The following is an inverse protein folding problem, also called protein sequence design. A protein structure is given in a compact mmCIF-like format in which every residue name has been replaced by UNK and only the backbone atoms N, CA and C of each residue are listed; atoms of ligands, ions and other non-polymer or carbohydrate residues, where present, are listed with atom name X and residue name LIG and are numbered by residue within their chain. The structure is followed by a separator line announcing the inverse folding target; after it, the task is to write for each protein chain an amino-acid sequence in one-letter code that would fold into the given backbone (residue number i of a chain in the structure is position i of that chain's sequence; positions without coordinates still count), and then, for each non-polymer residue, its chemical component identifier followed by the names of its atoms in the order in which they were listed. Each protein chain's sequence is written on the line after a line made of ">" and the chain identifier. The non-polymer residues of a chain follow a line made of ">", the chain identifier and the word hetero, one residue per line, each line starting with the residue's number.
data_IF_807282639743
#
_entry.id   IF_807282639743
#
_cell.length_a   1.000
_cell.length_b   1.000
_cell.length_c   1.000
_cell.angle_alpha   90.00
_cell.angle_beta   90.00
_cell.angle_gamma   90.00
#
_symmetry.space_group_name_H-M   'P 1'
#
loop_
_entity.id
_entity.type
_entity.pdbx_description
1 polymer ?
#
# COMPACT_ATOMS: atom_id res chain seq x y z
N UNK A 1 -11.83 -11.46 -14.42
CA UNK A 1 -10.36 -10.22 -14.57
C UNK A 1 -9.09 -11.74 -15.51
N UNK A 2 -8.47 -13.04 -15.12
CA UNK A 2 -8.08 -13.96 -16.03
C UNK A 2 -8.40 -14.41 -17.30
N UNK A 3 -9.66 -14.35 -17.79
CA UNK A 3 -10.27 -14.77 -18.59
C UNK A 3 -10.51 -13.81 -19.70
N UNK A 4 -10.42 -12.26 -19.13
CA UNK A 4 -10.54 -10.67 -19.47
C UNK A 4 -9.13 -10.55 -20.64
N UNK A 5 -7.99 -11.13 -20.01
CA UNK A 5 -6.63 -10.57 -20.62
C UNK A 5 -6.33 -11.72 -21.52
N UNK A 6 -6.91 -12.43 -22.06
CA UNK A 6 -6.62 -13.10 -23.12
C UNK A 6 -7.54 -12.89 -24.31
N UNK A 7 -8.57 -12.24 -24.47
CA UNK A 7 -9.75 -11.34 -25.61
C UNK A 7 -8.96 -10.17 -25.95
N UNK A 8 -7.96 -8.94 -25.41
CA UNK A 8 -7.45 -8.11 -26.29
C UNK A 8 -5.88 -8.49 -26.68
N UNK A 9 -6.19 -8.44 -27.91
CA UNK A 9 -4.82 -8.68 -28.48
C UNK A 9 -3.56 -7.16 -28.66
N UNK A 10 -4.02 -6.23 -27.78
CA UNK A 10 -3.22 -5.26 -27.77
C UNK A 10 -2.63 -4.55 -26.59
N UNK A 11 -1.12 -4.92 -26.13
CA UNK A 11 -1.21 -4.08 -24.97
C UNK A 11 -1.14 -2.35 -24.50
N UNK A 12 -1.15 -2.22 -25.47
CA UNK A 12 -1.41 -0.65 -26.28
C UNK A 12 -2.34 0.52 -25.57
N UNK A 13 -3.58 -0.86 -25.96
CA UNK A 13 -5.12 -0.36 -25.22
C UNK A 13 -5.68 -0.18 -24.06
N UNK A 14 -4.78 -1.63 -23.07
CA UNK A 14 -4.68 -1.66 -21.94
C UNK A 14 -4.23 -1.06 -20.99
N UNK A 15 -2.84 -0.54 -21.35
CA UNK A 15 -2.17 0.27 -20.71
C UNK A 15 -2.90 1.88 -20.67
N UNK A 16 -3.02 2.33 -22.10
CA UNK A 16 -3.87 3.62 -21.93
C UNK A 16 -4.88 3.67 -21.37
N UNK A 17 -5.91 2.86 -20.92
CA UNK A 17 -7.20 2.66 -20.32
C UNK A 17 -6.84 2.89 -18.76
N UNK A 18 -5.72 1.81 -18.45
CA UNK A 18 -5.04 1.92 -17.16
C UNK A 18 -4.51 3.56 -16.47
N UNK A 19 -3.57 4.07 -17.65
CA UNK A 19 -3.72 5.73 -17.22
C UNK A 19 -4.88 6.30 -17.05
N UNK A 20 -5.65 6.28 -18.17
CA UNK A 20 -7.09 7.24 -17.83
C UNK A 20 -7.34 7.24 -16.79
N UNK A 21 -7.55 5.64 -16.26
CA UNK A 21 -8.23 5.28 -15.15
C UNK A 21 -7.61 6.10 -13.63
N UNK A 22 -6.13 5.70 -14.01
CA UNK A 22 -4.97 5.93 -13.05
C UNK A 22 -5.57 7.68 -12.77
N UNK A 23 -5.55 8.62 -14.07
CA UNK A 23 -5.49 10.12 -13.97
C UNK A 23 -6.44 10.73 -13.03
N UNK A 24 -7.98 9.58 -13.42
CA UNK A 24 -9.35 9.93 -12.67
C UNK A 24 -8.95 9.82 -11.27
N UNK A 25 -8.34 8.18 -10.86
CA UNK A 25 -8.02 8.82 -9.33
C UNK A 25 -7.10 10.12 -8.92
N UNK A 26 -6.07 9.90 -9.48
CA UNK A 26 -5.32 11.15 -9.17
C UNK A 26 -6.16 12.22 -9.24
N UNK A 27 -6.56 12.88 -9.95
CA UNK A 27 -7.44 14.08 -9.95
C UNK A 27 -8.49 13.74 -8.73
N UNK A 28 -9.12 12.57 -8.31
CA UNK A 28 -10.03 12.41 -7.63
C UNK A 28 -9.40 12.56 -5.82
N UNK A 29 -8.01 11.60 -5.62
CA UNK A 29 -7.72 11.97 -4.64
C UNK A 29 -6.81 13.26 -4.42
N UNK A 30 -6.35 14.34 -5.14
CA UNK A 30 -5.94 15.30 -5.29
C UNK A 30 -4.40 14.89 -5.05
N UNK A 31 -3.67 15.79 -4.90
CA UNK A 31 -2.22 15.84 -4.67
C UNK A 31 -1.54 15.27 -3.63
N UNK A 32 -2.46 14.78 -2.58
CA UNK A 32 -1.89 14.06 -1.98
C UNK A 32 -1.89 12.57 -2.06
N UNK A 33 -2.98 12.18 -3.42
CA UNK A 33 -2.32 10.81 -3.15
C UNK A 33 -1.85 10.51 -4.34
N UNK A 34 -1.29 11.25 -5.34
CA UNK A 34 -0.51 11.46 -6.55
C UNK A 34 0.62 10.73 -6.13
N UNK A 35 1.69 10.55 -7.51
CA UNK A 35 2.96 9.82 -7.01
C UNK A 35 3.51 8.88 -5.97
N UNK A 36 4.57 8.42 -5.45
CA UNK A 36 4.90 7.46 -4.63
C UNK A 36 4.58 7.54 -3.80
N UNK A 37 3.93 8.52 -3.18
CA UNK A 37 3.09 8.59 -1.82
C UNK A 37 4.42 8.74 -0.59
N UNK A 38 5.72 8.96 -0.46
CA UNK A 38 6.01 8.62 0.45
C UNK A 38 6.68 10.32 1.36
N UNK A 39 6.84 11.14 0.31
CA UNK A 39 6.68 12.36 1.07
C UNK A 39 5.62 13.06 1.62
N UNK A 40 4.81 12.27 0.97
CA UNK A 40 3.12 12.83 1.53
C UNK A 40 2.54 11.71 2.75
N UNK A 41 3.50 10.87 3.05
CA UNK A 41 3.13 9.97 3.99
C UNK A 41 4.23 11.00 5.23
N UNK A 42 5.43 11.39 5.21
CA UNK A 42 5.68 12.25 5.98
C UNK A 42 5.00 13.29 6.17
N UNK A 43 4.24 13.93 5.40
CA UNK A 43 3.28 15.28 5.36
C UNK A 43 2.22 15.07 6.62
N UNK A 44 1.68 13.41 5.88
CA UNK A 44 0.14 13.21 6.89
C UNK A 44 0.95 13.33 8.47
N UNK A 45 1.89 12.81 8.83
CA UNK A 45 2.42 12.42 10.33
C UNK A 45 3.10 13.98 10.53
N UNK A 46 3.26 14.51 9.93
CA UNK A 46 3.48 16.32 10.05
C UNK A 46 2.55 16.93 10.34
N UNK A 47 1.38 17.21 10.10
CA UNK A 47 -0.12 17.37 10.41
C UNK A 47 -1.20 16.61 10.88
N UNK A 48 -1.25 15.44 12.06
CA UNK A 48 -1.90 14.87 11.79
C UNK A 48 -3.55 14.87 11.93
N UNK A 49 -3.58 15.85 12.58
CA UNK A 49 -5.19 17.03 12.66
C UNK A 49 -5.25 17.46 11.84
N UNK A 50 -4.69 17.50 10.51
CA UNK A 50 -5.72 18.82 9.51
C UNK A 50 -6.31 17.70 8.67
N UNK A 51 -6.50 16.25 8.73
CA UNK A 51 -7.46 15.69 8.08
C UNK A 51 -8.18 14.95 8.97
N UNK A 52 -9.90 15.15 8.12
CA UNK A 52 -10.67 14.47 8.58
C UNK A 52 -10.81 12.84 8.28
N UNK A 53 -11.19 12.12 8.94
CA UNK A 53 -11.78 11.08 8.67
C UNK A 53 -12.18 10.10 7.51
N UNK A 54 -13.04 11.14 6.97
CA UNK A 54 -13.33 11.06 5.67
C UNK A 54 -12.37 10.98 4.06
N UNK A 55 -11.50 12.00 4.69
CA UNK A 55 -10.47 12.39 3.50
C UNK A 55 -9.43 11.38 3.97
N UNK A 56 -9.17 11.34 5.11
CA UNK A 56 -8.31 10.05 5.18
C UNK A 56 -8.66 8.51 4.60
N UNK A 57 -9.98 8.54 4.65
CA UNK A 57 -10.91 7.35 4.12
C UNK A 57 -10.64 7.76 2.27
N UNK A 58 -10.79 8.37 1.80
CA UNK A 58 -10.51 8.74 0.68
C UNK A 58 -9.39 8.51 0.27
N UNK A 59 -8.37 8.90 0.96
CA UNK A 59 -7.12 8.48 0.66
C UNK A 59 -6.66 7.67 0.61
N UNK A 60 -7.02 6.71 1.37
CA UNK A 60 -6.85 5.04 1.38
C UNK A 60 -7.64 4.12 0.25
N UNK A 61 -9.02 4.26 0.12
CA UNK A 61 -9.14 3.90 -1.18
C UNK A 61 -8.81 4.38 -2.03
N UNK A 62 -8.80 5.53 -2.44
CA UNK A 62 -7.84 6.21 -3.94
C UNK A 62 -6.76 5.35 -4.45
N UNK A 63 -5.71 5.29 -3.03
CA UNK A 63 -4.29 4.74 -3.24
C UNK A 63 -4.20 3.23 -3.41
N UNK A 64 -5.03 2.31 -2.68
CA UNK A 64 -5.45 0.70 -3.30
C UNK A 64 -5.98 0.94 -4.68
N UNK A 65 -7.15 1.77 -5.06
CA UNK A 65 -7.36 1.47 -6.33
C UNK A 65 -6.55 1.81 -7.66
N UNK A 66 -5.60 2.89 -6.95
CA UNK A 66 -4.37 3.21 -7.41
C UNK A 66 -3.44 2.11 -8.25
N UNK A 67 -3.25 1.42 -7.26
CA UNK A 67 -2.01 0.34 -6.73
C UNK A 67 -2.75 -0.76 -7.57
N UNK A 68 -4.16 -1.06 -7.55
CA UNK A 68 -4.61 -2.41 -8.15
C UNK A 68 -4.74 -1.78 -9.68
N UNK A 69 -4.95 -0.96 -9.58
CA UNK A 69 -5.30 -0.45 -11.26
C UNK A 69 -3.75 -0.52 -12.04
N UNK A 70 -2.64 0.03 -11.75
CA UNK A 70 -1.15 0.03 -11.81
C UNK A 70 -0.82 -1.21 -12.04
N UNK A 71 -0.63 -2.16 -11.06
CA UNK A 71 -0.49 -3.34 -11.22
C UNK A 71 -1.02 -4.29 -12.28
N UNK A 72 -2.43 -3.95 -12.17
CA UNK A 72 -3.53 -4.67 -13.35
C UNK A 72 -3.09 -4.56 -14.93
N UNK A 73 -3.01 -3.06 -14.96
CA UNK A 73 -2.68 -2.27 -16.37
C UNK A 73 -1.24 -2.62 -16.97
N UNK A 74 -0.22 -3.35 -16.08
CA UNK A 74 1.09 -3.35 -16.27
C UNK A 74 2.16 -2.20 -16.22
N UNK A 75 1.98 -1.47 -15.16
CA UNK A 75 2.40 -0.56 -15.16
C UNK A 75 3.61 -0.84 -14.48
N UNK A 76 5.03 -0.75 -14.32
CA UNK A 76 6.11 -0.75 -13.35
C UNK A 76 6.28 0.15 -12.42
N UNK A 77 6.32 -0.51 -11.24
CA UNK A 77 6.70 0.45 -9.71
C UNK A 77 6.65 -0.62 -8.72
N UNK A 78 7.13 -0.24 -7.80
CA UNK A 78 7.48 -0.38 -6.39
C UNK A 78 5.65 -0.34 -5.37
N UNK A 79 5.78 -1.97 -5.00
CA UNK A 79 4.37 -1.74 -4.32
C UNK A 79 4.87 -1.00 -3.00
N UNK A 80 5.87 -1.09 -2.29
CA UNK A 80 6.24 -0.55 -0.79
C UNK A 80 5.32 1.22 -0.52
N UNK A 81 6.38 1.57 -1.03
CA UNK A 81 5.74 2.93 -0.87
C UNK A 81 4.50 3.72 -0.90
N UNK A 82 3.57 2.83 -2.09
CA UNK A 82 1.80 3.66 -2.10
C UNK A 82 1.31 2.75 -0.91
N UNK A 83 2.02 1.66 -0.25
CA UNK A 83 1.34 0.52 0.69
C UNK A 83 2.06 1.56 2.49
N UNK A 84 3.16 1.98 2.20
CA UNK A 84 3.47 2.85 3.43
C UNK A 84 2.48 3.99 3.40
N UNK A 85 2.06 4.95 2.57
CA UNK A 85 1.32 5.58 2.22
C UNK A 85 -0.16 5.40 3.39
N UNK A 86 -0.91 4.52 2.11
CA UNK A 86 -1.55 3.66 2.91
C UNK A 86 -1.86 3.51 4.51
N UNK A 87 -1.12 2.94 5.00
CA UNK A 87 -0.78 2.53 5.88
C UNK A 87 -0.79 3.64 6.99
N UNK A 88 0.06 4.89 7.02
CA UNK A 88 0.01 6.37 7.37
C UNK A 88 -1.59 6.75 7.43
N UNK A 89 -2.17 6.78 6.41
CA UNK A 89 -3.65 7.40 6.33
C UNK A 89 -4.06 6.37 7.32
N UNK A 90 -4.12 5.20 6.98
CA UNK A 90 -5.43 4.38 7.69
C UNK A 90 -4.97 4.47 9.24
N UNK A 91 -3.50 4.49 9.61
CA UNK A 91 -3.10 4.62 11.13
C UNK A 91 -3.90 5.87 11.80
N UNK A 92 -3.55 7.12 10.93
CA UNK A 92 -4.53 8.27 11.37
C UNK A 92 -6.06 8.71 11.15
N UNK A 93 -6.41 7.39 10.18
CA UNK A 93 -8.08 7.02 10.45
C UNK A 93 -8.71 6.59 11.57
N UNK A 94 -7.44 5.64 11.71
CA UNK A 94 -8.30 4.47 12.89
C UNK A 94 -8.17 5.45 14.41
N UNK A 95 -6.73 6.32 14.46
CA UNK A 95 -6.52 7.86 15.72
C UNK A 95 -7.64 8.90 15.50
N UNK A 96 -8.49 8.78 14.81
CA UNK A 96 -9.39 10.15 14.37
C UNK A 96 -10.46 9.36 14.77
N UNK A 97 -11.13 7.77 14.57
CA UNK A 97 -12.10 7.52 15.03
C UNK A 97 -12.61 6.71 16.28
N UNK A 98 -10.55 6.75 16.97
CA UNK A 98 -10.89 6.50 18.24
C UNK A 98 -9.81 7.25 18.95
N UNK A 99 -9.97 8.36 19.32
CA UNK A 99 -8.81 9.38 20.42
C UNK A 99 -8.29 9.29 21.10
N UNK A 100 -8.51 7.26 22.12
CA UNK A 100 -7.74 7.36 23.02
C UNK A 100 -6.67 6.45 22.74
N UNK A 101 -6.51 5.94 20.96
CA UNK A 101 -5.36 5.43 20.62
C UNK A 101 -4.38 6.24 20.33
N UNK A 102 -3.02 6.11 21.00
CA UNK A 102 -1.96 7.13 20.55
C UNK A 102 -1.80 6.80 19.18
N UNK A 103 -1.59 7.88 18.10
CA UNK A 103 -1.06 7.82 16.60
C UNK A 103 0.12 6.95 16.16
N UNK A 104 1.24 7.00 17.17
CA UNK A 104 2.20 5.85 17.16
C UNK A 104 1.89 4.69 16.82
N UNK A 105 0.98 4.57 17.72
CA UNK A 105 0.67 3.00 17.69
C UNK A 105 -0.20 2.70 16.72
N UNK A 106 -1.57 3.23 16.23
CA UNK A 106 -2.49 2.87 15.35
C UNK A 106 -2.12 3.30 13.93
N UNK A 107 -0.38 4.35 13.82
CA UNK A 107 0.30 4.00 12.45
C UNK A 107 1.26 2.86 12.41
N UNK A 108 2.07 2.42 13.31
CA UNK A 108 3.08 1.41 13.69
C UNK A 108 2.15 0.27 13.34
N UNK A 109 0.99 -0.07 13.91
CA UNK A 109 0.30 -1.56 13.65
C UNK A 109 -0.07 -1.63 12.23
N UNK A 110 -0.94 0.03 11.69
CA UNK A 110 -1.43 -0.53 10.31
C UNK A 110 -0.35 -0.46 9.75
N UNK A 111 0.94 -0.04 9.12
CA UNK A 111 2.32 -0.23 8.77
C UNK A 111 2.90 -1.43 8.67
N UNK A 112 2.75 -2.12 9.72
CA UNK A 112 3.21 -3.85 10.19
C UNK A 112 2.04 -4.47 9.05
N UNK A 113 1.21 -4.81 9.32
CA UNK A 113 0.24 -5.46 9.18
C UNK A 113 -0.14 -4.96 7.60
N UNK A 114 -0.22 -4.16 6.82
CA UNK A 114 -0.71 -3.98 5.60
C UNK A 114 1.18 -4.56 5.18
N UNK A 115 2.13 -3.78 5.49
CA UNK A 115 3.44 -4.16 4.79
C UNK A 115 3.76 -5.73 4.83
N UNK A 116 3.43 -6.06 5.88
CA UNK A 116 3.58 -7.72 5.95
C UNK A 116 2.79 -8.83 5.05
N UNK A 117 1.73 -8.21 4.48
CA UNK A 117 0.47 -8.48 3.68
C UNK A 117 0.65 -8.44 2.34
N UNK A 118 1.35 -7.45 2.14
CA UNK A 118 2.75 -6.88 0.75
C UNK A 118 3.90 -7.94 0.76
N UNK A 119 4.36 -8.14 1.46
CA UNK A 119 5.89 -8.18 1.50
C UNK A 119 6.13 -9.57 2.27
N UNK A 120 5.10 -10.43 2.76
CA UNK A 120 5.52 -11.51 3.70
C UNK A 120 7.00 -11.47 4.12
N UNK A 121 7.41 -10.63 4.52
CA UNK A 121 8.78 -10.20 5.64
C UNK A 121 8.38 -9.77 6.79
N UNK A 122 8.27 -10.12 8.05
CA UNK A 122 7.76 -9.64 9.13
C UNK A 122 9.00 -9.05 9.91
N UNK A 123 10.57 -8.99 9.33
CA UNK A 123 11.39 -8.63 9.88
C UNK A 123 10.97 -7.08 9.33
N UNK A 124 11.32 -6.79 7.95
CA UNK A 124 11.12 -5.56 7.21
C UNK A 124 10.09 -5.08 7.57
N UNK A 125 8.67 -5.14 8.08
CA UNK A 125 7.37 -4.61 7.93
C UNK A 125 7.35 -4.32 9.74
N UNK A 126 8.30 -4.89 10.37
CA UNK A 126 8.33 -4.47 11.84
C UNK A 126 9.53 -2.93 12.21
N UNK A 127 10.15 -3.38 11.08
CA UNK A 127 11.48 -2.08 11.11
C UNK A 127 11.01 -0.91 10.45
N UNK A 128 10.00 -1.36 9.13
CA UNK A 128 9.55 0.21 8.44
C UNK A 128 8.64 0.88 9.58
N UNK A 129 8.02 -0.14 10.30
CA UNK A 129 6.23 1.19 10.91
C UNK A 129 7.35 1.73 12.77
N UNK A 130 8.30 0.70 12.64
CA UNK A 130 9.23 1.79 13.52
C UNK A 130 9.88 2.95 13.40
N UNK A 131 10.48 2.59 11.92
CA UNK A 131 11.30 4.16 11.50
C UNK A 131 10.68 4.77 11.17
N UNK A 132 8.87 4.16 10.72
CA UNK A 132 8.18 5.80 9.83
C UNK A 132 7.49 6.72 11.18
N UNK A 133 7.50 6.02 12.27
CA UNK A 133 6.81 6.46 13.14
C UNK A 133 8.26 7.14 14.28
N UNK A 134 9.29 6.26 14.14
CA UNK A 134 10.74 6.96 14.91
C UNK A 134 10.57 6.79 16.66
N UNK A 135 9.34 6.06 17.06
CA UNK A 135 9.11 5.32 18.83
C UNK A 135 9.78 4.52 19.01
N UNK A 136 10.51 4.22 20.00
CA UNK A 136 10.92 2.72 20.23
C UNK A 136 9.86 1.90 21.48
N UNK A 137 8.84 3.14 22.06
CA UNK A 137 7.64 2.35 22.68
C UNK A 137 6.95 1.39 22.33
N UNK A 138 6.94 1.82 21.50
CA UNK A 138 6.14 0.44 20.35
C UNK A 138 6.75 -0.23 20.00
N UNK A 139 7.98 -0.64 20.31
CA UNK A 139 8.56 -1.94 19.36
C UNK A 139 7.73 -3.38 20.23
N UNK A 140 7.35 -3.08 21.37
CA UNK A 140 7.30 -4.56 22.48
C UNK A 140 6.06 -4.88 22.28
N UNK A 141 4.80 -4.01 21.89
CA UNK A 141 3.75 -4.31 20.82
C UNK A 141 4.20 -4.71 19.61
N UNK A 142 4.99 -4.51 18.75
CA UNK A 142 4.63 -4.94 17.68
C UNK A 142 5.55 -6.30 17.58
N UNK A 143 6.11 -6.43 18.22
CA UNK A 143 6.84 -7.68 18.81
C UNK A 143 5.75 -8.66 19.44
N UNK A 144 4.62 -8.62 20.05
CA UNK A 144 3.73 -9.52 20.21
C UNK A 144 2.58 -9.54 19.25
N UNK A 145 2.31 -8.65 18.20
CA UNK A 145 1.02 -8.33 17.05
C UNK A 145 2.29 -8.91 15.89
N UNK A 146 3.57 -9.72 15.92
CA UNK A 146 3.95 -10.20 14.84
C UNK A 146 3.65 -11.32 14.13
N UNK A 147 3.09 -12.43 15.65
CA UNK A 147 2.73 -13.67 15.35
C UNK A 147 1.11 -13.75 14.83
N UNK A 148 0.39 -12.98 15.69
CA UNK A 148 -1.21 -12.99 14.79
C UNK A 148 -1.17 -12.29 13.48
N UNK A 149 -0.16 -11.37 13.36
CA UNK A 149 -0.70 -10.84 12.23
C UNK A 149 -0.11 -11.59 10.97
N UNK A 150 1.21 -12.48 11.06
CA UNK A 150 1.84 -13.32 10.19
C UNK A 150 0.83 -14.28 10.26
N UNK A 151 0.07 -15.08 11.48
CA UNK A 151 -0.70 -16.47 11.17
C UNK A 151 -1.95 -16.18 10.07
N UNK A 152 -2.49 -14.40 10.42
CA UNK A 152 -3.51 -14.18 9.36
C UNK A 152 -3.15 -13.64 8.27
N UNK A 153 -2.04 -13.53 7.47
CA UNK A 153 -1.30 -13.60 6.51
C UNK A 153 -1.09 -14.64 5.79
N UNK A 154 -0.41 -15.69 6.75
CA UNK A 154 -0.25 -17.24 5.99
C UNK A 154 -0.94 -17.91 4.91
N UNK A 155 -2.23 -17.46 5.48
CA UNK A 155 -3.49 -18.13 4.74
C UNK A 155 -3.98 -17.67 3.12
N UNK A 156 -3.55 -16.52 3.43
CA UNK A 156 -3.85 -15.54 2.33
C UNK A 156 -2.76 -15.45 1.19
N UNK A 157 -3.64 -15.50 -0.61
CA UNK A 157 -2.51 -15.92 -1.30
C UNK A 157 -2.18 -14.34 -1.57
N UNK A 158 -0.53 -14.56 -1.82
CA UNK A 158 1.06 -13.93 -1.89
C UNK A 158 -0.03 -12.82 -3.53
N UNK A 159 0.42 -11.47 -2.81
CA UNK A 159 -0.28 -10.10 -4.24
C UNK A 159 1.09 -9.82 -5.19
N UNK A 160 1.62 -11.47 -5.16
CA UNK A 160 2.56 -10.81 -6.40
C UNK A 160 1.74 -11.47 -7.80
N UNK A 161 1.68 -10.41 -9.08
CA UNK A 161 1.69 -11.03 -10.45
C UNK A 161 2.37 -12.04 -11.11
N UNK A 162 2.04 -13.27 -10.60
CA UNK A 162 3.20 -14.58 -11.36
C UNK A 162 3.88 -14.29 -13.13
N UNK A 163 4.81 -13.69 -13.09
CA UNK A 163 5.05 -14.15 -14.48
C UNK A 163 5.61 -15.76 -14.65
N UNK A 164 4.90 -15.27 -16.46
CA UNK A 164 4.74 -17.24 -16.57
C UNK A 164 5.85 -17.45 -17.47
N UNK A 165 6.91 -18.73 -16.73
CA UNK A 165 8.12 -19.55 -16.79
C UNK A 165 8.22 -19.39 -18.67
N UNK A 166 7.34 -19.01 -19.32
CA UNK A 166 7.72 -18.99 -20.78
C UNK A 166 8.41 -17.63 -21.44
N UNK A 167 8.83 -16.74 -20.95
CA UNK A 167 9.28 -15.47 -21.13
C UNK A 167 11.16 -15.36 -20.73
N UNK A 168 11.55 -16.45 -20.37
CA UNK A 168 13.16 -16.70 -20.31
C UNK A 168 13.33 -16.85 -21.93
N UNK A 169 13.79 -15.93 -22.77
CA UNK A 169 14.94 -15.96 -23.42
C UNK A 169 16.20 -16.46 -23.01
N UNK A 170 17.34 -17.42 -23.21
CA UNK A 170 18.36 -17.62 -23.17
C UNK A 170 19.07 -16.38 -23.59
N UNK A 171 19.93 -15.62 -22.72
CA UNK A 171 20.66 -14.58 -22.67
C UNK A 171 21.92 -14.50 -23.40
N UNK A 172 21.79 -15.49 -24.90
CA UNK A 172 22.44 -15.44 -25.92
C UNK A 172 22.11 -15.92 -27.15
N UNK A 173 21.01 -15.21 -27.71
CA UNK A 173 20.56 -15.01 -29.16
C UNK A 173 21.16 -13.52 -29.17
#
# INVERSE_FOLDING_TARGET
>A
MHRAFHALRHPVIFTTLGGLILGILGAIGTPMTMFKGLDQAAELLAKPGDYSASQLTLFVVVKLLALVVAAGAGFRGGRIFPIVFVSVAFGLLVNELFPSVPISLAVASAAMGMILAATRDDWIAMFVAIALVGDLEVLPILCLTILPTWLAVTRAPELLIRQRAGDRRPEWA
#
